data_IF_399819278774
#
_entry.id   IF_399819278774
#
_cell.length_a   1.000
_cell.length_b   1.000
_cell.length_c   1.000
_cell.angle_alpha   90.00
_cell.angle_beta   90.00
_cell.angle_gamma   90.00
#
_symmetry.space_group_name_H-M   'P 1'
#
loop_
_entity.id
_entity.type
_entity.pdbx_description
1 polymer ?
#
# COMPACT_ATOMS: atom_id res chain seq x y z
N UNK A 1 6.59 1.32 -19.15
CA UNK A 1 7.07 1.63 -17.80
C UNK A 1 6.68 1.23 -16.91
N UNK A 2 6.81 0.41 -16.29
CA UNK A 2 5.72 0.25 -14.61
C UNK A 2 6.31 1.05 -13.69
N UNK A 3 5.01 1.70 -12.80
CA UNK A 3 5.30 3.05 -11.91
C UNK A 3 5.13 2.03 -10.87
N UNK A 4 6.17 2.11 -9.93
CA UNK A 4 6.53 1.92 -8.27
C UNK A 4 6.45 3.02 -7.45
N UNK A 5 5.25 3.03 -6.44
CA UNK A 5 4.90 3.88 -5.34
C UNK A 5 5.27 3.40 -3.91
N UNK A 6 5.91 3.99 -3.39
CA UNK A 6 6.40 3.96 -1.85
C UNK A 6 5.23 5.25 -0.96
N UNK A 7 4.65 4.29 -0.51
CA UNK A 7 3.90 4.84 0.88
C UNK A 7 4.85 4.41 2.46
N UNK A 8 4.57 5.92 3.25
CA UNK A 8 5.11 6.01 4.32
C UNK A 8 4.59 6.57 5.42
N UNK A 9 4.08 6.06 6.47
CA UNK A 9 3.37 6.68 7.39
C UNK A 9 1.63 6.65 7.25
N UNK A 10 1.44 5.20 7.23
CA UNK A 10 0.10 4.74 7.24
C UNK A 10 -1.23 4.89 8.39
N UNK A 11 -0.25 5.39 9.46
CA UNK A 11 -1.67 5.20 10.88
C UNK A 11 -2.23 6.01 10.76
N UNK A 12 -2.60 6.89 9.64
CA UNK A 12 -4.06 7.82 9.22
C UNK A 12 -4.72 7.08 8.67
N UNK A 13 -5.03 6.42 7.48
CA UNK A 13 -5.63 6.51 6.59
C UNK A 13 -5.50 6.41 5.51
N UNK A 14 -4.58 7.95 5.06
CA UNK A 14 -4.67 8.83 3.54
C UNK A 14 -3.59 7.74 2.65
N UNK A 15 -2.88 6.93 3.44
CA UNK A 15 -1.58 6.21 2.59
C UNK A 15 -2.34 5.17 1.89
N UNK A 16 -3.51 4.52 2.06
CA UNK A 16 -3.92 3.55 1.83
C UNK A 16 -5.11 4.03 0.37
N UNK A 17 -6.05 4.91 0.63
CA UNK A 17 -6.81 5.92 -0.25
C UNK A 17 -5.84 6.17 -1.55
N UNK A 18 -4.70 7.04 -1.69
CA UNK A 18 -3.82 7.16 -2.26
C UNK A 18 -3.05 5.95 -3.22
N UNK A 19 -2.87 4.95 -2.11
CA UNK A 19 -2.34 3.66 -3.22
C UNK A 19 -3.41 3.02 -4.09
N UNK A 20 -4.93 3.07 -4.01
CA UNK A 20 -5.64 2.68 -4.62
C UNK A 20 -6.02 3.34 -5.67
N UNK A 21 -5.87 4.79 -5.72
CA UNK A 21 -5.69 5.36 -6.66
C UNK A 21 -4.71 5.18 -8.12
N UNK A 22 -3.54 5.24 -7.49
CA UNK A 22 -2.36 5.00 -8.09
C UNK A 22 -2.48 2.99 -8.76
N UNK A 23 -2.95 2.28 -8.16
CA UNK A 23 -2.92 0.72 -8.61
C UNK A 23 -3.97 0.97 -9.79
N UNK A 24 -4.55 1.52 -9.87
CA UNK A 24 -5.65 1.68 -11.15
C UNK A 24 -5.08 1.93 -12.04
N UNK A 25 -3.64 3.03 -11.92
CA UNK A 25 -3.17 3.51 -13.13
C UNK A 25 -1.97 2.84 -13.31
N UNK A 26 -2.11 1.06 -12.26
CA UNK A 26 -1.12 0.64 -13.18
C UNK A 26 0.74 0.34 -11.78
N UNK A 27 -0.11 0.92 -11.05
CA UNK A 27 1.84 1.22 -9.76
C UNK A 27 1.71 -0.17 -9.26
N UNK A 28 2.76 -0.67 -8.62
CA UNK A 28 3.03 -1.50 -7.30
C UNK A 28 3.92 -1.08 -5.93
N UNK A 29 3.28 -1.58 -5.06
CA UNK A 29 3.53 -0.60 -4.01
C UNK A 29 4.40 -1.28 -2.67
N UNK A 30 4.83 -0.43 -2.05
CA UNK A 30 5.76 -0.47 -0.89
C UNK A 30 4.69 0.10 0.22
N UNK A 31 4.23 -0.84 1.31
CA UNK A 31 3.94 -0.42 2.56
C UNK A 31 5.05 -0.22 3.81
N UNK A 32 5.16 1.01 4.19
CA UNK A 32 6.51 1.19 4.83
C UNK A 32 5.18 1.48 6.88
N UNK A 33 5.22 0.55 7.64
CA UNK A 33 4.49 0.60 8.63
C UNK A 33 4.96 0.19 10.00
N UNK A 34 4.60 0.49 11.54
CA UNK A 34 5.11 0.85 12.31
C UNK A 34 4.36 -1.14 13.08
N UNK A 35 5.25 -1.87 14.07
CA UNK A 35 5.19 -3.37 14.30
C UNK A 35 3.60 -3.58 14.52
N UNK A 36 2.65 -2.58 15.62
CA UNK A 36 1.59 -2.64 16.25
C UNK A 36 0.74 -2.15 15.02
N UNK A 37 1.00 -1.56 14.21
CA UNK A 37 0.14 -1.45 13.14
C UNK A 37 -0.11 -2.87 11.42
N UNK A 38 0.58 -3.74 12.00
CA UNK A 38 0.44 -4.63 10.84
C UNK A 38 -0.91 -5.41 10.32
N UNK A 39 -1.75 -5.44 11.33
CA UNK A 39 -3.80 -5.23 10.86
C UNK A 39 -4.05 -4.23 9.86
N UNK A 40 -3.45 -2.91 9.89
CA UNK A 40 -4.04 -2.15 9.04
C UNK A 40 -3.57 -1.96 7.73
N UNK A 41 -2.04 -2.34 7.69
CA UNK A 41 -1.10 -2.38 7.09
C UNK A 41 -1.71 -3.45 5.99
N UNK A 42 -1.86 -4.98 6.54
CA UNK A 42 -2.78 -5.55 5.54
C UNK A 42 -3.83 -5.72 4.92
N UNK A 43 -4.74 -5.04 5.58
CA UNK A 43 -5.94 -4.35 4.98
C UNK A 43 -6.01 -3.44 3.85
N UNK A 44 -4.55 -2.08 4.08
CA UNK A 44 -4.83 -1.80 3.14
C UNK A 44 -3.83 -2.44 1.86
N UNK A 45 -3.30 -3.53 1.55
CA UNK A 45 -3.05 -4.66 0.78
C UNK A 45 -3.70 -5.03 -0.01
N UNK A 46 -4.99 -5.82 0.72
CA UNK A 46 -6.41 -6.61 0.28
C UNK A 46 -6.58 -5.25 -1.33
N UNK A 47 -7.06 -4.68 -0.91
CA UNK A 47 -7.38 -4.07 -2.38
C UNK A 47 -6.48 -3.78 -3.59
N UNK A 48 -5.38 -3.02 -3.00
CA UNK A 48 -4.17 -3.11 -3.83
C UNK A 48 -4.13 -4.62 -5.04
N UNK A 49 -4.24 -5.34 -4.36
CA UNK A 49 -3.86 -6.95 -5.19
C UNK A 49 -5.55 -7.09 -5.43
N UNK A 50 -6.12 -6.72 -4.92
CA UNK A 50 -7.33 -7.28 -6.06
C UNK A 50 -7.49 -6.09 -7.46
N UNK A 51 -6.56 -4.86 -7.90
CA UNK A 51 -6.93 -4.40 -9.12
C UNK A 51 -5.59 -4.91 -9.66
N UNK A 52 -4.98 -6.12 -8.96
CA UNK A 52 -3.70 -6.90 -9.83
C UNK A 52 -1.99 -6.44 -9.94
N UNK A 53 -2.01 -5.78 -8.84
CA UNK A 53 -1.03 -5.03 -8.02
C UNK A 53 -0.66 -5.67 -7.58
N UNK A 54 1.08 -5.59 -7.26
CA UNK A 54 1.53 -6.18 -5.92
C UNK A 54 2.12 -4.65 -4.80
N UNK A 55 2.01 -5.59 -3.75
CA UNK A 55 2.06 -4.75 -2.41
C UNK A 55 3.18 -5.56 -1.60
N UNK A 56 4.27 -4.53 -1.04
CA UNK A 56 5.04 -5.39 -0.08
C UNK A 56 4.82 -4.57 0.94
N UNK A 57 4.83 -5.31 2.41
CA UNK A 57 4.65 -4.63 3.50
C UNK A 57 6.28 -4.91 4.29
N UNK A 58 6.50 -3.86 4.62
CA UNK A 58 7.78 -3.13 5.45
C UNK A 58 7.45 -3.06 6.66
N UNK A 59 7.89 -3.52 7.50
CA UNK A 59 7.74 -3.33 9.09
C UNK A 59 8.66 -2.58 9.45
N UNK A 60 8.69 -1.35 9.94
CA UNK A 60 9.82 -0.21 10.37
C UNK A 60 9.77 -0.35 12.17
#
# INVERSE_FOLDING_TARGET
MGKAALIAGDDSGIGPAVAIAFAREGADFAIAYLQNDEGDARQAKAPIVAEGRKALLLPT
#
